data_IF_875279288744
#
_entry.id   IF_875279288744
#
_cell.length_a   1.000
_cell.length_b   1.000
_cell.length_c   1.000
_cell.angle_alpha   90.00
_cell.angle_beta   90.00
_cell.angle_gamma   90.00
#
_symmetry.space_group_name_H-M   'P 1'
#
loop_
_entity.id
_entity.type
_entity.pdbx_description
1 polymer ?
#
# COMPACT_ATOMS: atom_id res chain seq x y z
N UNK A 1 77.92 -14.02 -19.28
CA UNK A 1 76.34 -14.63 -19.18
C UNK A 1 75.82 -14.93 -18.10
N UNK A 2 74.56 -13.75 -17.18
CA UNK A 2 74.68 -14.29 -16.27
C UNK A 2 74.98 -13.23 -15.04
N UNK A 3 73.51 -12.07 -15.31
CA UNK A 3 73.26 -11.99 -13.40
C UNK A 3 71.41 -11.83 -14.15
N UNK A 4 71.01 -12.55 -12.95
CA UNK A 4 69.69 -11.73 -12.46
C UNK A 4 69.43 -12.14 -10.86
N UNK A 5 69.39 -11.80 -9.92
CA UNK A 5 68.47 -11.60 -8.97
C UNK A 5 67.14 -11.46 -9.45
N UNK A 6 66.69 -12.36 -7.99
CA UNK A 6 65.24 -12.30 -8.04
C UNK A 6 64.83 -12.70 -6.43
N UNK A 7 64.46 -11.25 -5.90
CA UNK A 7 63.64 -10.97 -4.84
C UNK A 7 62.47 -10.31 -4.58
N UNK A 8 61.07 -9.51 -4.13
CA UNK A 8 60.43 -10.50 -3.85
C UNK A 8 59.26 -9.48 -4.59
N UNK A 9 58.31 -10.03 -5.62
CA UNK A 9 57.40 -9.41 -6.13
C UNK A 9 56.01 -9.18 -4.97
N UNK A 10 55.43 -8.51 -4.46
CA UNK A 10 54.77 -8.12 -2.67
C UNK A 10 52.87 -8.99 -3.52
N UNK A 11 52.12 -9.21 -2.81
CA UNK A 11 51.23 -8.97 -2.61
C UNK A 11 50.27 -8.11 -2.73
N UNK A 12 49.54 -8.15 -4.07
CA UNK A 12 48.61 -7.17 -4.20
C UNK A 12 47.26 -7.47 -4.57
N UNK A 13 46.34 -8.10 -3.16
CA UNK A 13 45.17 -8.30 -3.11
C UNK A 13 44.50 -7.27 -3.12
N UNK A 14 43.60 -6.83 -4.38
CA UNK A 14 43.27 -5.91 -5.08
C UNK A 14 41.79 -5.95 -3.05
N UNK A 15 42.14 -5.04 -2.73
CA UNK A 15 40.71 -4.83 -1.15
C UNK A 15 39.61 -4.59 -2.06
N UNK A 16 38.71 -5.45 -1.83
CA UNK A 16 37.33 -4.94 -2.69
C UNK A 16 36.92 -4.14 -2.01
N UNK A 17 36.97 -2.87 -2.27
CA UNK A 17 35.79 -1.52 -2.25
C UNK A 17 34.49 -2.27 -1.60
N UNK A 18 34.44 -1.66 -0.55
CA UNK A 18 33.15 -2.44 -0.04
C UNK A 18 31.50 -1.55 -0.84
N UNK A 19 31.07 -2.38 -1.52
CA UNK A 19 30.62 -2.68 -2.84
C UNK A 19 28.81 -1.05 -2.37
N UNK A 20 29.07 -0.28 -3.55
CA UNK A 20 27.93 0.44 -3.30
C UNK A 20 26.67 -0.22 -3.41
N UNK A 21 25.63 0.13 -2.30
CA UNK A 21 24.64 -0.51 -2.87
C UNK A 21 23.97 -0.38 -4.13
N UNK A 22 23.79 -0.89 -5.41
CA UNK A 22 22.86 -1.15 -6.18
C UNK A 22 21.51 -0.57 -5.83
N UNK A 23 20.74 0.59 -5.77
CA UNK A 23 19.32 0.99 -5.58
C UNK A 23 18.67 0.60 -6.50
N UNK A 24 19.22 0.17 -7.82
CA UNK A 24 18.32 0.12 -9.03
C UNK A 24 17.84 -1.18 -9.11
N UNK A 25 17.93 -2.09 -7.95
CA UNK A 25 17.62 -3.15 -7.73
C UNK A 25 16.38 -3.46 -6.72
N UNK A 26 16.43 -2.05 -5.93
CA UNK A 26 15.40 -2.24 -4.88
C UNK A 26 14.12 -2.34 -5.47
N UNK A 27 13.46 -1.71 -6.44
CA UNK A 27 12.44 -1.44 -7.07
C UNK A 27 11.97 -2.71 -7.31
N UNK A 28 12.80 -3.85 -7.96
CA UNK A 28 12.37 -5.21 -8.95
C UNK A 28 11.88 -5.84 -7.23
N UNK A 29 12.76 -5.92 -6.52
CA UNK A 29 12.59 -6.82 -5.11
C UNK A 29 11.38 -6.46 -4.53
N UNK A 30 10.88 -5.37 -4.37
CA UNK A 30 9.88 -5.08 -3.65
C UNK A 30 8.55 -4.97 -4.50
N UNK A 31 8.95 -4.54 -5.91
CA UNK A 31 7.57 -5.38 -6.62
C UNK A 31 7.44 -6.87 -6.44
N UNK A 32 9.15 -7.74 -6.58
CA UNK A 32 8.79 -9.00 -6.50
C UNK A 32 8.04 -9.83 -5.15
N UNK A 33 8.49 -8.44 -3.99
CA UNK A 33 7.60 -8.66 -2.51
C UNK A 33 6.08 -8.82 -3.06
N UNK A 34 5.79 -7.51 -3.51
CA UNK A 34 4.64 -7.60 -3.79
C UNK A 34 3.55 -8.87 -4.64
N UNK A 35 4.37 -9.13 -5.45
CA UNK A 35 3.47 -10.12 -6.31
C UNK A 35 4.01 -11.56 -5.58
N UNK A 36 4.54 -12.01 -4.55
CA UNK A 36 5.24 -12.91 -4.01
C UNK A 36 4.48 -12.90 -3.17
N UNK A 37 3.46 -12.24 -2.83
CA UNK A 37 2.64 -12.15 -1.28
C UNK A 37 1.15 -12.22 -1.56
N UNK A 38 0.99 -11.80 -2.56
CA UNK A 38 -0.08 -11.78 -3.80
C UNK A 38 -0.49 -13.12 -4.17
N UNK A 39 0.56 -13.86 -4.76
CA UNK A 39 0.64 -15.45 -5.21
C UNK A 39 0.14 -16.13 -3.62
N UNK A 40 1.15 -15.88 -2.81
CA UNK A 40 1.12 -17.28 -2.05
C UNK A 40 1.30 -16.66 -0.15
N UNK A 41 0.54 -15.11 -0.01
CA UNK A 41 0.49 -14.58 1.34
C UNK A 41 1.73 -14.73 1.92
N UNK A 42 1.50 -13.78 2.98
CA UNK A 42 2.52 -13.28 3.50
C UNK A 42 3.55 -14.61 4.31
N UNK A 43 2.62 -15.36 5.28
CA UNK A 43 2.94 -16.51 5.94
C UNK A 43 4.25 -17.65 4.92
N UNK A 44 3.93 -18.17 4.21
CA UNK A 44 4.11 -18.58 2.75
C UNK A 44 5.11 -17.83 2.09
N UNK A 45 5.10 -16.53 2.02
CA UNK A 45 6.43 -16.20 1.23
C UNK A 45 7.61 -15.97 1.80
N UNK A 46 8.51 -17.29 1.89
CA UNK A 46 9.77 -17.45 2.16
C UNK A 46 10.96 -15.93 1.99
N UNK A 47 12.03 -16.28 2.39
CA UNK A 47 13.11 -15.10 2.20
C UNK A 47 13.89 -15.61 0.54
N UNK A 48 14.19 -17.18 0.39
CA UNK A 48 14.53 -17.88 -0.56
C UNK A 48 13.38 -17.78 -1.25
N UNK A 49 12.43 -18.05 -1.67
CA UNK A 49 11.61 -17.87 -2.54
C UNK A 49 11.67 -15.93 -3.38
N UNK A 50 11.53 -15.43 -2.47
CA UNK A 50 11.83 -13.66 -2.95
C UNK A 50 13.06 -13.52 -3.08
N UNK A 51 13.97 -14.16 -2.89
CA UNK A 51 15.57 -13.71 -3.58
C UNK A 51 15.50 -15.04 -5.16
N UNK A 52 14.84 -15.71 -5.13
CA UNK A 52 14.94 -16.43 -6.49
C UNK A 52 14.12 -15.70 -7.12
N UNK A 53 13.05 -14.90 -7.19
CA UNK A 53 12.06 -14.59 -7.94
C UNK A 53 12.49 -12.86 -8.33
N UNK A 54 13.46 -12.41 -7.34
CA UNK A 54 13.96 -11.35 -7.63
C UNK A 54 15.31 -11.24 -8.55
N UNK A 55 15.73 -12.62 -8.72
CA UNK A 55 17.16 -12.85 -9.02
C UNK A 55 18.51 -12.07 -8.61
N UNK A 56 18.27 -12.25 -6.97
CA UNK A 56 19.22 -11.57 -6.15
C UNK A 56 19.56 -12.99 -4.90
N UNK A 57 20.83 -12.85 -4.62
CA UNK A 57 21.00 -13.71 -3.42
C UNK A 57 20.27 -12.88 -2.52
N UNK A 58 19.97 -14.16 -1.19
CA UNK A 58 19.21 -13.61 -0.11
C UNK A 58 19.96 -12.57 0.62
N UNK A 59 21.64 -13.11 0.97
CA UNK A 59 22.06 -11.69 1.72
C UNK A 59 22.04 -10.49 0.93
N UNK A 60 21.83 -10.20 0.14
CA UNK A 60 21.73 -8.81 -0.47
C UNK A 60 20.29 -8.33 -0.28
N UNK A 61 19.23 -9.19 -0.07
CA UNK A 61 18.07 -8.40 0.51
C UNK A 61 18.23 -8.01 1.98
N UNK A 62 18.41 -9.53 2.76
CA UNK A 62 18.77 -9.05 4.29
C UNK A 62 19.64 -7.78 4.87
N UNK A 63 21.01 -7.37 4.11
CA UNK A 63 21.26 -6.09 3.84
C UNK A 63 20.58 -5.00 4.25
N UNK A 64 19.30 -5.34 3.06
CA UNK A 64 18.62 -3.88 2.88
C UNK A 64 17.33 -4.09 4.10
N UNK A 65 16.94 -4.87 3.86
CA UNK A 65 15.25 -5.40 4.98
C UNK A 65 16.37 -6.41 5.69
N UNK A 66 16.04 -6.13 6.87
CA UNK A 66 16.61 -7.12 8.01
C UNK A 66 15.28 -8.37 8.52
N UNK A 67 14.40 -8.20 7.84
CA UNK A 67 13.57 -9.15 8.35
C UNK A 67 12.39 -9.03 6.94
N UNK A 68 11.61 -10.30 7.50
CA UNK A 68 10.72 -10.61 6.06
C UNK A 68 9.72 -9.19 6.35
N UNK A 69 9.58 -8.58 7.51
CA UNK A 69 8.01 -7.62 7.70
C UNK A 69 8.44 -6.39 6.90
N UNK A 70 9.91 -6.10 7.12
CA UNK A 70 10.79 -5.15 6.45
C UNK A 70 10.40 -4.80 5.11
N UNK A 71 11.15 -5.72 4.24
CA UNK A 71 10.72 -6.28 3.29
C UNK A 71 9.26 -5.79 2.52
N UNK A 72 8.37 -6.35 3.19
CA UNK A 72 6.90 -6.20 2.87
C UNK A 72 6.13 -4.98 2.55
N UNK A 73 6.72 -4.26 4.33
CA UNK A 73 6.14 -2.70 4.57
C UNK A 73 6.99 -1.89 3.70
N UNK A 74 8.02 -2.06 3.32
CA UNK A 74 8.33 -1.05 1.98
C UNK A 74 7.91 -1.50 0.94
N UNK A 75 7.61 -2.78 1.02
CA UNK A 75 7.17 -2.95 -0.87
C UNK A 75 5.60 -2.00 -0.71
N UNK A 76 4.89 -2.33 0.13
CA UNK A 76 3.68 -1.40 0.41
C UNK A 76 3.94 -0.08 0.13
N UNK A 77 4.92 0.48 0.82
CA UNK A 77 5.24 1.69 0.82
C UNK A 77 5.71 2.48 -0.05
N UNK A 78 6.49 1.45 -1.22
CA UNK A 78 6.85 1.88 -2.37
C UNK A 78 5.57 1.49 -3.47
N UNK A 79 4.87 0.38 -3.74
CA UNK A 79 3.55 1.35 -3.90
C UNK A 79 3.13 2.46 -4.04
N UNK A 80 2.58 2.59 -2.62
CA UNK A 80 1.83 3.45 -2.45
C UNK A 80 2.75 4.87 -2.84
N UNK A 81 3.83 5.25 -2.82
CA UNK A 81 4.48 6.16 -3.37
C UNK A 81 4.42 6.41 -4.93
N UNK A 82 4.11 5.32 -5.42
CA UNK A 82 3.89 5.00 -7.54
C UNK A 82 2.44 5.78 -7.68
N UNK A 83 1.33 5.76 -6.89
CA UNK A 83 0.09 5.74 -6.90
C UNK A 83 0.32 7.76 -6.98
N UNK A 84 1.23 8.72 -6.42
CA UNK A 84 1.22 9.99 -6.39
C UNK A 84 -0.17 10.25 -5.13
N UNK A 85 -0.10 11.58 -5.30
CA UNK A 85 -1.51 11.83 -4.59
C UNK A 85 -2.69 12.01 -5.34
N UNK A 86 -3.97 11.59 -3.95
CA UNK A 86 -4.98 11.85 -4.09
C UNK A 86 -5.72 13.16 -3.61
N UNK A 87 -6.39 13.91 -4.65
CA UNK A 87 -6.98 14.74 -4.21
C UNK A 87 -8.23 14.64 -4.35
N UNK A 88 -8.90 15.23 -2.97
CA UNK A 88 -10.44 15.17 -2.50
C UNK A 88 -11.56 15.59 -3.70
N UNK A 89 -12.35 15.29 -4.09
CA UNK A 89 -13.39 15.88 -4.82
C UNK A 89 -13.66 17.54 -3.96
N UNK A 90 -13.80 18.45 -5.25
CA UNK A 90 -14.60 19.69 -4.28
C UNK A 90 -15.43 20.59 -5.36
N UNK A 91 -15.92 19.51 -5.57
CA UNK A 91 -17.59 20.60 -6.77
C UNK A 91 -18.16 21.44 -6.45
N UNK A 92 -17.90 21.44 -4.98
CA UNK A 92 -19.33 23.14 -4.95
C UNK A 92 -20.58 22.09 -4.27
N UNK A 93 -20.68 21.15 -4.25
CA UNK A 93 -21.79 20.54 -3.50
C UNK A 93 -21.54 18.99 -2.73
N UNK A 94 -21.97 18.57 -1.85
CA UNK A 94 -22.03 17.43 -1.09
C UNK A 94 -22.15 16.38 -2.53
N UNK A 95 -23.47 16.38 -2.90
CA UNK A 95 -23.52 15.78 -4.05
C UNK A 95 -22.92 15.53 -5.03
N UNK A 96 -22.32 16.66 -5.70
CA UNK A 96 -21.22 16.53 -6.62
C UNK A 96 -19.76 15.81 -6.28
N UNK A 97 -19.39 15.85 -5.37
CA UNK A 97 -18.43 15.23 -4.46
C UNK A 97 -18.53 13.67 -4.69
N UNK A 98 -19.81 13.34 -4.30
CA UNK A 98 -20.21 12.02 -3.95
C UNK A 98 -20.37 11.22 -5.23
N UNK A 99 -20.69 12.28 -6.65
CA UNK A 99 -20.88 11.68 -7.83
C UNK A 99 -19.39 11.91 -8.40
N UNK A 100 -18.60 12.78 -7.84
CA UNK A 100 -17.28 12.37 -8.68
C UNK A 100 -16.25 11.12 -7.43
N UNK A 101 -16.51 10.46 -6.69
CA UNK A 101 -16.02 9.66 -5.49
C UNK A 101 -16.46 8.26 -6.44
N UNK A 102 -18.09 8.41 -7.14
CA UNK A 102 -18.69 7.09 -7.09
C UNK A 102 -17.90 7.14 -8.84
N UNK A 103 -17.79 8.09 -10.17
CA UNK A 103 -16.74 8.44 -10.75
C UNK A 103 -15.76 7.64 -11.05
N UNK A 104 -14.84 7.88 -10.00
CA UNK A 104 -13.92 7.98 -9.54
C UNK A 104 -13.38 6.51 -9.42
N UNK A 105 -14.15 5.39 -8.78
CA UNK A 105 -14.05 4.33 -8.30
C UNK A 105 -14.04 3.25 -9.83
N UNK A 106 -12.68 2.31 -9.97
CA UNK A 106 -12.30 2.26 -10.83
C UNK A 106 -13.07 1.26 -10.89
N UNK A 107 -12.76 0.82 -12.75
CA UNK A 107 -12.98 -0.80 -12.77
C UNK A 107 -11.65 -1.59 -12.28
N UNK A 108 -11.48 -2.58 -11.31
CA UNK A 108 -10.01 -2.90 -11.12
C UNK A 108 -9.87 -3.44 -12.07
N UNK A 109 -8.58 -3.42 -12.18
CA UNK A 109 -7.32 -4.12 -13.20
C UNK A 109 -6.76 -4.99 -11.92
N UNK A 110 -6.33 -5.49 -13.23
CA UNK A 110 -5.11 -6.78 -12.24
C UNK A 110 -4.39 -6.59 -11.44
N UNK A 111 -3.46 -5.29 -11.39
CA UNK A 111 -2.83 -4.35 -10.54
C UNK A 111 -3.38 -4.16 -8.83
N UNK A 112 -4.84 -3.43 -8.99
CA UNK A 112 -5.55 -3.55 -8.21
C UNK A 112 -6.11 -4.35 -7.32
N UNK A 113 -6.52 -5.47 -8.22
CA UNK A 113 -6.49 -7.18 -7.79
C UNK A 113 -5.54 -7.55 -6.78
N UNK A 114 -4.35 -7.98 -7.54
CA UNK A 114 -2.88 -7.98 -6.94
C UNK A 114 -2.89 -7.31 -5.58
N UNK A 115 -2.94 -5.93 -5.66
CA UNK A 115 -2.98 -5.04 -4.20
C UNK A 115 -3.47 -5.68 -2.80
N UNK A 116 -5.45 -5.61 -3.60
CA UNK A 116 -6.49 -6.49 -2.63
C UNK A 116 -5.64 -7.56 -2.02
N UNK A 117 -4.94 -8.47 -2.94
CA UNK A 117 -4.17 -9.72 -2.46
C UNK A 117 -3.29 -9.86 -1.66
N UNK A 118 -2.50 -8.65 -1.44
CA UNK A 118 -1.33 -8.08 -0.99
C UNK A 118 -1.84 -8.15 0.70
N UNK A 119 -2.89 -7.16 0.62
CA UNK A 119 -3.54 -6.46 1.97
C UNK A 119 -3.87 -7.62 2.82
N UNK A 120 -5.20 -8.68 2.25
CA UNK A 120 -5.70 -9.55 2.84
C UNK A 120 -4.34 -10.48 2.93
N UNK A 121 -3.58 -10.87 2.34
CA UNK A 121 -2.63 -11.22 2.55
C UNK A 121 -1.75 -11.28 3.50
N UNK A 122 -1.32 -10.03 4.13
CA UNK A 122 -0.93 -9.17 5.11
C UNK A 122 -1.87 -9.46 6.19
N UNK A 123 -3.15 -8.79 6.43
CA UNK A 123 -3.44 -8.44 7.26
C UNK A 123 -3.90 -9.68 8.44
N UNK A 124 -3.49 -10.78 8.48
CA UNK A 124 -3.09 -12.14 9.41
C UNK A 124 -2.36 -11.48 10.44
N UNK A 125 -1.25 -11.32 10.05
CA UNK A 125 -0.14 -11.16 10.27
C UNK A 125 -0.04 -9.14 11.07
N UNK A 126 -0.32 -9.16 10.22
CA UNK A 126 -0.59 -7.34 10.73
C UNK A 126 -0.53 -7.23 12.44
N UNK A 127 -2.14 -8.49 13.02
CA UNK A 127 -2.66 -8.17 14.23
C UNK A 127 -1.67 -8.35 14.74
N UNK A 128 -0.12 -9.14 15.13
CA UNK A 128 0.65 -9.42 15.93
C UNK A 128 2.36 -8.51 15.61
N UNK A 129 1.76 -8.04 14.61
CA UNK A 129 3.29 -7.04 14.12
C UNK A 129 2.98 -5.96 13.81
N UNK A 130 3.84 -4.79 14.47
CA UNK A 130 4.13 -3.60 14.53
C UNK A 130 3.77 -2.80 13.23
N UNK A 131 4.79 -3.15 12.48
CA UNK A 131 5.47 -3.32 11.41
C UNK A 131 4.96 -3.14 10.27
N UNK A 132 4.12 -4.09 9.86
CA UNK A 132 3.07 -4.40 9.11
C UNK A 132 1.61 -3.83 9.24
N UNK A 133 1.26 -3.77 10.41
CA UNK A 133 0.28 -2.71 11.11
C UNK A 133 0.33 -1.57 10.44
N UNK A 134 1.54 -0.81 10.56
CA UNK A 134 1.50 0.38 10.42
C UNK A 134 1.43 0.81 8.56
N UNK A 135 2.01 -0.09 8.53
CA UNK A 135 1.95 -0.56 6.74
C UNK A 135 0.97 -0.60 6.03
N UNK A 136 -0.20 -1.49 6.78
CA UNK A 136 -1.63 -1.36 6.01
C UNK A 136 -2.08 -0.16 6.94
N UNK A 137 -1.96 0.68 7.51
CA UNK A 137 -2.63 1.59 7.95
C UNK A 137 -2.28 3.25 7.66
N UNK A 138 -1.19 3.31 7.89
CA UNK A 138 -0.50 4.73 7.53
C UNK A 138 -0.42 4.66 5.93
N UNK A 139 -0.37 3.63 4.89
CA UNK A 139 -0.12 3.46 3.49
C UNK A 139 -0.90 2.94 2.13
N UNK A 140 -1.54 2.11 3.28
CA UNK A 140 -3.17 1.88 2.29
C UNK A 140 -4.64 2.26 2.82
N UNK A 141 -5.01 2.46 4.51
CA UNK A 141 -6.05 3.25 4.97
C UNK A 141 -5.96 4.38 5.32
N UNK A 142 -4.75 5.18 5.09
CA UNK A 142 -4.82 6.30 5.51
C UNK A 142 -5.60 7.37 4.64
N UNK A 143 -5.11 7.27 3.23
CA UNK A 143 -5.59 8.02 2.11
C UNK A 143 -7.08 8.13 2.04
N UNK A 144 -7.94 6.44 1.79
CA UNK A 144 -8.92 6.83 1.89
C UNK A 144 -9.92 7.52 2.42
N UNK A 145 -9.51 7.44 4.28
CA UNK A 145 -10.35 8.03 4.97
C UNK A 145 -10.05 9.34 5.14
N UNK A 146 -8.84 10.15 4.55
CA UNK A 146 -8.50 11.43 4.54
C UNK A 146 -8.94 11.73 3.48
N UNK A 147 -9.24 10.96 2.25
CA UNK A 147 -9.98 11.76 1.00
C UNK A 147 -11.94 11.81 1.17
N UNK A 148 -12.43 10.55 2.36
CA UNK A 148 -13.97 10.72 2.86
C UNK A 148 -13.92 11.61 4.17
N UNK A 149 -13.25 11.81 4.56
CA UNK A 149 -12.73 13.27 5.76
C UNK A 149 -13.15 14.43 4.81
N UNK A 150 -12.35 14.51 3.95
CA UNK A 150 -12.46 16.24 3.14
C UNK A 150 -13.24 16.31 2.40
N UNK A 151 -14.10 15.30 1.68
CA UNK A 151 -15.58 15.54 1.66
C UNK A 151 -16.42 15.98 2.57
N UNK A 152 -16.62 15.61 3.53
CA UNK A 152 -17.39 15.94 4.84
C UNK A 152 -17.27 16.87 5.28
N UNK A 153 -16.08 17.04 5.38
CA UNK A 153 -15.42 18.54 6.14
C UNK A 153 -15.99 19.64 5.24
N UNK A 154 -15.23 19.52 4.03
CA UNK A 154 -15.80 20.96 2.76
C UNK A 154 -17.52 21.16 3.39
N UNK A 155 -18.11 19.46 3.20
CA UNK A 155 -20.21 19.99 3.36
C UNK A 155 -20.16 20.40 4.39
N UNK A 156 -19.50 20.24 5.10
CA UNK A 156 -20.01 20.84 7.17
C UNK A 156 -19.77 22.60 6.62
N UNK A 157 -18.20 22.60 6.14
CA UNK A 157 -17.91 24.26 5.73
C UNK A 157 -19.18 24.90 4.98
N UNK A 158 -19.31 24.44 3.99
CA UNK A 158 -20.94 24.64 2.84
C UNK A 158 -22.13 24.80 3.95
N UNK A 159 -22.24 24.10 4.90
CA UNK A 159 -23.15 24.19 5.72
C UNK A 159 -24.59 23.28 5.15
N UNK A 160 -23.99 22.13 4.24
CA UNK A 160 -24.67 20.88 3.95
C UNK A 160 -25.03 20.01 4.71
N UNK A 161 -24.26 19.88 5.48
CA UNK A 161 -23.84 18.88 7.07
C UNK A 161 -24.06 19.93 8.03
N UNK A 162 -24.59 19.31 9.40
CA UNK A 162 -25.09 20.24 10.55
C UNK A 162 -23.20 19.94 11.10
N UNK A 163 -22.71 21.52 11.29
CA UNK A 163 -21.39 21.58 12.42
C UNK A 163 -21.72 20.82 13.82
N UNK A 164 -22.32 20.20 14.19
CA UNK A 164 -22.18 19.16 15.45
C UNK A 164 -22.03 17.82 15.58
N UNK A 165 -21.86 17.29 14.38
CA UNK A 165 -21.61 15.91 13.82
C UNK A 165 -20.69 15.22 14.45
N UNK A 166 -20.56 14.20 14.83
CA UNK A 166 -19.25 13.87 15.31
C UNK A 166 -19.07 12.43 13.85
N UNK A 167 -18.51 12.82 12.72
CA UNK A 167 -18.19 12.28 11.57
C UNK A 167 -16.73 11.33 11.37
N UNK A 168 -16.28 11.49 12.86
CA UNK A 168 -14.98 10.43 12.76
C UNK A 168 -14.55 9.62 12.16
N UNK A 169 -15.79 8.39 12.90
CA UNK A 169 -16.24 7.18 12.55
C UNK A 169 -16.22 6.99 11.07
N UNK A 170 -17.11 7.84 10.04
CA UNK A 170 -17.74 7.66 9.10
C UNK A 170 -16.50 7.19 7.84
N UNK A 171 -15.46 7.92 8.21
CA UNK A 171 -14.36 7.11 7.13
C UNK A 171 -14.48 5.22 7.27
N UNK A 172 -13.60 4.88 8.30
CA UNK A 172 -13.55 3.73 8.79
C UNK A 172 -14.59 2.40 8.36
N UNK A 173 -16.42 3.19 8.82
CA UNK A 173 -17.38 2.44 8.46
C UNK A 173 -17.56 2.05 6.50
N UNK A 174 -16.94 2.95 6.16
CA UNK A 174 -17.32 3.22 4.65
C UNK A 174 -15.93 1.68 3.93
N UNK A 175 -14.91 1.75 5.03
CA UNK A 175 -13.74 1.15 4.46
C UNK A 175 -14.12 -0.21 4.99
N UNK A 176 -14.39 -0.30 6.06
CA UNK A 176 -15.16 -1.33 7.11
C UNK A 176 -15.96 -2.51 6.26
N UNK A 177 -16.92 -2.25 5.36
CA UNK A 177 -17.78 -2.46 4.62
C UNK A 177 -17.56 -2.89 3.03
N UNK A 178 -16.13 -2.12 2.44
CA UNK A 178 -14.91 -2.42 1.69
C UNK A 178 -14.17 -3.81 1.48
N UNK A 179 -14.11 -3.87 2.85
CA UNK A 179 -12.84 -5.11 3.71
C UNK A 179 -13.98 -6.29 3.68
N UNK A 180 -15.42 -6.11 3.90
CA UNK A 180 -16.34 -7.57 4.12
C UNK A 180 -16.71 -8.10 2.70
N UNK A 181 -16.13 -6.89 1.87
CA UNK A 181 -16.76 -7.18 0.21
C UNK A 181 -15.23 -8.02 -0.08
N UNK A 182 -14.30 -7.50 -0.03
CA UNK A 182 -13.29 -8.32 -0.92
C UNK A 182 -13.06 -9.27 0.33
N UNK A 183 -13.18 -10.02 1.26
CA UNK A 183 -12.84 -11.30 2.08
C UNK A 183 -13.95 -11.92 1.51
N UNK A 184 -14.83 -11.85 0.82
CA UNK A 184 -15.95 -12.52 0.24
C UNK A 184 -15.80 -12.44 -1.40
N UNK A 185 -14.95 -11.82 -1.72
CA UNK A 185 -14.65 -11.70 -3.14
C UNK A 185 -16.11 -11.37 -4.12
N UNK A 186 -16.98 -10.59 -3.16
CA UNK A 186 -17.68 -9.33 -3.91
C UNK A 186 -16.89 -8.54 -4.62
N UNK A 187 -17.84 -8.27 -5.50
CA UNK A 187 -17.42 -6.67 -6.56
C UNK A 187 -17.13 -5.28 -5.63
N UNK A 188 -16.44 -4.42 -5.55
CA UNK A 188 -16.78 -2.97 -5.60
C UNK A 188 -16.78 -2.54 -6.22
N UNK A 189 -18.27 -2.24 -7.04
CA UNK A 189 -18.81 -1.67 -7.82
C UNK A 189 -19.52 -0.48 -7.65
N UNK A 190 -19.58 0.56 -8.93
CA UNK A 190 -19.71 1.50 -8.67
C UNK A 190 -21.84 1.68 -8.13
N UNK A 191 -22.30 0.80 -8.34
CA UNK A 191 -23.61 0.97 -8.16
C UNK A 191 -23.41 0.87 -6.09
N UNK A 192 -22.53 -0.23 -5.81
CA UNK A 192 -22.36 -0.73 -4.31
C UNK A 192 -21.82 0.85 -3.66
N UNK A 193 -20.83 1.46 -4.26
CA UNK A 193 -20.30 2.39 -3.45
C UNK A 193 -21.48 3.53 -3.64
N UNK A 194 -22.16 3.86 -4.67
CA UNK A 194 -23.26 5.02 -4.28
C UNK A 194 -24.46 4.71 -3.12
N UNK A 195 -24.68 3.44 -3.10
CA UNK A 195 -25.20 2.79 -2.37
C UNK A 195 -24.84 3.16 -0.89
N UNK A 196 -23.91 2.73 -0.77
CA UNK A 196 -23.02 3.24 0.64
C UNK A 196 -22.69 4.36 0.93
N UNK A 197 -22.21 5.43 0.19
CA UNK A 197 -22.10 6.51 0.37
C UNK A 197 -23.80 7.01 0.31
N UNK A 198 -24.88 6.59 -0.26
CA UNK A 198 -25.87 7.78 0.00
C UNK A 198 -27.14 6.87 1.07
N UNK A 199 -26.41 5.54 0.75
CA UNK A 199 -27.98 4.84 2.28
C UNK A 199 -27.11 4.61 3.60
N UNK A 200 -26.15 4.54 3.40
CA UNK A 200 -25.17 4.51 4.76
C UNK A 200 -24.66 5.99 5.63
N UNK A 201 -23.62 6.29 4.99
CA UNK A 201 -23.11 7.29 4.94
C UNK A 201 -23.73 8.83 4.93
N UNK A 202 -24.29 9.23 4.00
CA UNK A 202 -24.98 10.44 4.07
C UNK A 202 -26.41 10.20 5.00
N UNK A 203 -26.94 9.14 5.62
CA UNK A 203 -27.60 9.42 6.59
C UNK A 203 -26.96 9.39 7.80
N UNK A 204 -26.21 8.54 8.17
CA UNK A 204 -24.83 8.83 9.32
C UNK A 204 -24.34 10.60 9.28
N UNK A 205 -23.90 11.48 8.64
CA UNK A 205 -23.77 12.55 8.22
C UNK A 205 -25.12 13.29 9.00
N UNK A 206 -26.46 12.96 8.85
CA UNK A 206 -27.72 13.54 9.44
C UNK A 206 -28.13 14.11 7.68
N UNK A 207 -27.98 13.87 6.83
CA UNK A 207 -28.67 14.15 4.99
C UNK A 207 -29.16 12.97 4.94
N UNK A 208 -30.60 13.60 4.82
CA UNK A 208 -31.38 12.29 4.42
C UNK A 208 -31.10 11.64 3.45
N UNK A 209 -31.32 10.45 3.31
CA UNK A 209 -31.12 9.62 1.68
C UNK A 209 -32.02 9.95 0.33
N UNK A 210 -31.33 10.38 -0.62
CA UNK A 210 -32.17 10.80 -1.41
C UNK A 210 -32.80 10.01 -2.93
#
# INVERSE_FOLDING_TARGET
MGPESDQPAGTSGRARRPGRLDRSLDAAILDATLAGVADVGYERLSMDALASRAGVGKAAIYRRWPSKAVVVADAIAHWRRRLGPVEPPNTGSLRGDIDALVAATPELNDADLQMIRVVVGVATAAMGNPVLASALDDLVLATPRQVIRAVLDQAVARGEIPSGRDLSMVPDVALGLNVVRVITGRPIDRVYVRRVLEDVILPLAGVPAQ
#
